data_IF_379929079928
#
_entry.id   IF_379929079928
#
_cell.length_a   1.000
_cell.length_b   1.000
_cell.length_c   1.000
_cell.angle_alpha   90.00
_cell.angle_beta   90.00
_cell.angle_gamma   90.00
#
_symmetry.space_group_name_H-M   'P 1'
#
loop_
_entity.id
_entity.type
_entity.pdbx_description
1 polymer ?
#
# COMPACT_ATOMS: atom_id res chain seq x y z
N UNK A 1 15.76 -16.32 -16.61
CA UNK A 1 16.28 -16.25 -15.07
C UNK A 1 14.88 -16.73 -14.29
N UNK A 2 15.31 -17.43 -13.08
CA UNK A 2 14.45 -17.50 -12.19
C UNK A 2 14.24 -16.59 -10.89
N UNK A 3 12.95 -16.43 -11.01
CA UNK A 3 12.64 -15.16 -9.62
C UNK A 3 13.36 -15.64 -8.22
N UNK A 4 14.59 -14.08 -7.78
CA UNK A 4 14.55 -14.84 -6.76
C UNK A 4 13.48 -14.82 -5.45
N UNK A 5 14.32 -15.77 -4.37
CA UNK A 5 13.06 -16.20 -3.09
C UNK A 5 12.57 -14.41 -2.67
N UNK A 6 13.85 -13.89 -2.13
CA UNK A 6 13.16 -12.36 -1.48
C UNK A 6 12.34 -11.74 -2.33
N UNK A 7 12.12 -11.85 -3.56
CA UNK A 7 11.14 -11.20 -4.50
C UNK A 7 10.04 -12.20 -4.56
N UNK A 8 9.85 -13.57 -4.27
CA UNK A 8 8.77 -14.12 -4.11
C UNK A 8 7.96 -13.73 -2.74
N UNK A 9 9.20 -13.58 -1.97
CA UNK A 9 8.96 -13.34 -0.54
C UNK A 9 8.18 -11.63 -0.06
N UNK A 10 8.34 -11.09 -0.82
CA UNK A 10 7.91 -9.64 -1.24
C UNK A 10 6.58 -9.76 -1.61
N UNK A 11 6.50 -10.25 -2.60
CA UNK A 11 4.88 -10.15 -3.70
C UNK A 11 4.15 -10.85 -2.41
N UNK A 12 4.21 -12.18 -1.80
CA UNK A 12 3.60 -12.68 -0.86
C UNK A 12 2.85 -12.11 -0.01
N UNK A 13 4.08 -10.91 0.57
CA UNK A 13 3.61 -10.19 2.02
C UNK A 13 2.63 -8.95 1.29
N UNK A 14 2.99 -8.69 -0.01
CA UNK A 14 1.94 -7.85 -0.60
C UNK A 14 0.56 -8.12 -0.63
N UNK A 15 0.52 -9.58 -1.33
CA UNK A 15 -0.80 -9.80 -1.76
C UNK A 15 -1.22 -9.98 -0.67
N UNK A 16 -0.79 -10.80 0.44
CA UNK A 16 -1.40 -10.83 1.68
C UNK A 16 -1.91 -9.64 2.46
N UNK A 17 -1.26 -8.72 2.49
CA UNK A 17 -1.79 -7.55 3.00
C UNK A 17 -3.09 -6.94 2.12
N UNK A 18 -2.54 -7.06 0.66
CA UNK A 18 -4.01 -6.75 0.27
C UNK A 18 -5.34 -7.26 -0.01
N UNK A 19 -5.04 -8.26 0.39
CA UNK A 19 -6.08 -9.31 1.02
C UNK A 19 -7.03 -9.18 2.67
N UNK A 20 -5.88 -8.65 3.32
CA UNK A 20 -6.97 -8.36 4.63
C UNK A 20 -7.84 -7.04 4.13
N UNK A 21 -6.45 -6.24 3.44
CA UNK A 21 -7.47 -4.88 3.55
C UNK A 21 -8.82 -5.08 2.77
N UNK A 22 -8.76 -5.85 2.09
CA UNK A 22 -10.34 -6.53 1.04
C UNK A 22 -11.43 -6.89 1.72
N UNK A 23 -10.91 -8.09 2.88
CA UNK A 23 -11.69 -7.85 3.87
C UNK A 23 -12.01 -7.29 4.85
N UNK A 24 -11.34 -5.73 5.11
CA UNK A 24 -11.35 -4.99 5.95
C UNK A 24 -12.87 -4.11 5.01
N UNK A 25 -12.05 -3.81 3.93
CA UNK A 25 -13.45 -2.87 3.06
C UNK A 25 -14.80 -3.59 2.71
N UNK A 26 -14.49 -5.39 2.89
CA UNK A 26 -15.46 -5.90 2.95
C UNK A 26 -16.64 -5.97 4.08
N UNK A 27 -15.85 -5.84 5.30
CA UNK A 27 -16.52 -5.60 6.49
C UNK A 27 -17.03 -3.89 6.71
N UNK A 28 -16.51 -3.04 6.49
CA UNK A 28 -16.91 -2.11 6.01
C UNK A 28 -18.34 -1.48 5.63
N UNK A 29 -18.30 -2.20 4.12
CA UNK A 29 -19.41 -1.91 3.20
C UNK A 29 -20.58 -2.69 3.93
N UNK A 30 -20.31 -3.74 4.52
CA UNK A 30 -21.45 -4.59 5.46
C UNK A 30 -21.99 -3.84 6.38
N UNK A 31 -21.19 -3.13 7.22
CA UNK A 31 -21.56 -2.30 8.30
C UNK A 31 -22.45 -1.13 8.19
N UNK A 32 -21.80 -0.58 6.94
CA UNK A 32 -22.31 0.64 6.41
C UNK A 32 -24.00 0.28 6.09
N UNK A 33 -24.32 -0.86 5.27
CA UNK A 33 -25.41 -1.44 4.35
C UNK A 33 -25.97 -2.25 5.78
N UNK A 34 -25.89 -2.88 7.07
CA UNK A 34 -26.94 -2.80 8.13
C UNK A 34 -27.14 -1.75 8.57
N UNK A 35 -26.14 -0.50 8.51
CA UNK A 35 -26.36 0.89 9.51
C UNK A 35 -26.68 1.82 8.98
N UNK A 36 -27.57 2.28 7.80
CA UNK A 36 -27.91 3.24 6.71
C UNK A 36 -27.86 4.82 7.44
N UNK A 37 -26.62 5.27 7.10
CA UNK A 37 -26.25 6.57 7.84
C UNK A 37 -26.69 7.44 6.74
N UNK A 38 -27.58 8.36 7.37
CA UNK A 38 -27.90 9.56 6.96
C UNK A 38 -26.69 10.54 6.75
N UNK A 39 -26.13 11.18 5.48
CA UNK A 39 -25.42 11.69 5.36
C UNK A 39 -23.66 10.98 5.42
N UNK A 40 -23.48 10.26 5.14
CA UNK A 40 -22.40 9.13 5.03
C UNK A 40 -21.26 9.75 4.47
N UNK A 41 -21.99 10.40 2.77
CA UNK A 41 -20.79 11.04 2.18
C UNK A 41 -20.14 12.19 2.77
N UNK A 42 -20.73 13.39 3.11
CA UNK A 42 -20.70 14.29 4.23
C UNK A 42 -19.82 14.02 5.58
N UNK A 43 -19.68 12.88 6.03
CA UNK A 43 -19.08 12.32 7.37
C UNK A 43 -18.02 12.01 6.65
N UNK A 44 -17.64 10.71 5.67
CA UNK A 44 -16.84 10.12 5.37
C UNK A 44 -15.86 11.58 4.60
N UNK A 45 -16.37 12.77 3.97
CA UNK A 45 -15.26 13.91 3.37
C UNK A 45 -14.76 14.72 5.01
N UNK A 46 -15.38 14.61 5.58
CA UNK A 46 -14.92 15.04 7.56
C UNK A 46 -13.47 13.80 7.76
N UNK A 47 -14.07 12.89 7.98
CA UNK A 47 -13.05 11.66 8.36
C UNK A 47 -11.69 11.66 7.66
N UNK A 48 -11.58 11.80 6.43
CA UNK A 48 -10.97 11.78 5.02
C UNK A 48 -10.11 13.14 5.50
N UNK A 49 -10.58 14.41 5.89
CA UNK A 49 -9.95 15.66 5.94
C UNK A 49 -8.97 15.38 7.31
N UNK A 50 -9.72 14.92 8.27
CA UNK A 50 -9.29 14.92 9.37
C UNK A 50 -8.03 13.67 9.62
N UNK A 51 -8.45 12.28 8.85
CA UNK A 51 -7.09 11.33 8.66
C UNK A 51 -5.86 12.53 7.75
N UNK A 52 -6.51 13.35 7.49
CA UNK A 52 -4.77 13.90 6.45
C UNK A 52 -4.45 15.13 7.64
N UNK A 53 -5.37 15.84 8.26
CA UNK A 53 -5.24 17.16 8.98
C UNK A 53 -4.45 16.63 10.64
N UNK A 54 -5.32 15.81 10.89
CA UNK A 54 -5.18 15.52 12.46
C UNK A 54 -5.68 16.73 13.33
N UNK A 55 -7.00 17.28 12.87
CA UNK A 55 -7.69 18.32 13.53
C UNK A 55 -9.31 18.15 14.18
N UNK A 56 -8.90 17.63 15.30
CA UNK A 56 -9.89 16.98 16.29
C UNK A 56 -10.80 17.60 16.73
N UNK A 57 -11.24 19.17 16.01
CA UNK A 57 -12.32 19.76 17.06
C UNK A 57 -13.74 19.85 16.23
N UNK A 58 -14.08 18.83 15.17
CA UNK A 58 -15.18 18.80 14.82
C UNK A 58 -16.60 17.69 15.84
N UNK A 59 -17.07 18.87 16.53
CA UNK A 59 -17.94 18.30 17.61
C UNK A 59 -19.20 18.14 16.96
N UNK A 60 -19.90 16.53 17.03
CA UNK A 60 -21.57 16.55 16.04
C UNK A 60 -21.82 14.98 17.37
N UNK A 61 -22.81 14.57 17.76
CA UNK A 61 -23.57 14.62 18.67
C UNK A 61 -23.84 12.88 18.37
N UNK A 62 -24.44 12.60 16.71
CA UNK A 62 -24.50 11.64 16.12
C UNK A 62 -23.71 11.32 14.88
N UNK A 63 -22.39 11.81 15.10
CA UNK A 63 -21.66 11.96 13.82
C UNK A 63 -19.88 10.90 14.39
N UNK A 64 -20.14 10.05 16.07
CA UNK A 64 -19.21 9.80 16.15
C UNK A 64 -18.96 8.26 15.66
N UNK A 65 -19.88 7.68 15.04
CA UNK A 65 -20.24 6.51 13.93
C UNK A 65 -19.76 6.74 12.76
N UNK A 66 -20.60 8.25 11.98
CA UNK A 66 -19.86 8.22 11.17
C UNK A 66 -18.61 8.90 10.65
N UNK A 67 -18.09 9.37 11.59
CA UNK A 67 -16.85 9.91 11.55
C UNK A 67 -15.69 9.27 12.13
N UNK A 68 -15.72 7.87 13.39
CA UNK A 68 -14.96 6.41 13.06
C UNK A 68 -15.14 5.80 11.60
N UNK A 69 -16.33 5.68 10.90
CA UNK A 69 -16.50 5.14 9.36
C UNK A 69 -15.63 5.81 8.98
N UNK A 70 -15.84 7.09 8.70
CA UNK A 70 -14.82 8.34 7.80
C UNK A 70 -13.33 8.02 8.20
N UNK A 71 -12.96 7.99 9.30
CA UNK A 71 -11.35 7.68 9.81
C UNK A 71 -10.81 5.89 9.48
N UNK A 72 -12.35 4.94 9.88
CA UNK A 72 -11.90 3.58 8.86
C UNK A 72 -11.49 3.68 7.79
N UNK A 73 -12.32 4.95 7.02
CA UNK A 73 -12.10 4.73 5.25
C UNK A 73 -10.50 5.44 5.04
N UNK A 74 -10.50 6.82 5.22
CA UNK A 74 -9.27 7.19 5.30
C UNK A 74 -7.76 6.55 5.76
N UNK A 75 -8.03 5.84 6.68
CA UNK A 75 -7.24 4.63 7.13
C UNK A 75 -6.59 3.79 6.21
N UNK A 76 -7.59 3.36 5.52
CA UNK A 76 -7.60 1.73 5.01
C UNK A 76 -7.85 2.41 3.45
N UNK A 77 -8.12 3.49 2.66
CA UNK A 77 -7.98 3.76 1.29
C UNK A 77 -6.71 4.00 0.78
N UNK A 78 -6.31 5.10 1.98
CA UNK A 78 -4.69 5.42 1.26
C UNK A 78 -3.32 4.03 1.25
N UNK A 79 -3.56 3.52 2.30
CA UNK A 79 -2.99 2.36 1.97
C UNK A 79 -2.89 1.19 1.21
N UNK A 80 -4.20 0.94 1.17
CA UNK A 80 -4.66 0.21 -0.52
C UNK A 80 -4.17 0.46 -1.35
N UNK A 81 -4.33 1.56 -1.87
CA UNK A 81 -3.85 2.41 -3.17
C UNK A 81 -2.25 2.07 -3.51
N UNK A 82 -1.46 2.34 -2.36
CA UNK A 82 -0.59 2.48 -2.00
C UNK A 82 0.29 1.08 -2.17
N UNK A 83 -0.17 0.11 -1.54
CA UNK A 83 -0.32 -1.58 -1.35
C UNK A 83 -0.36 -1.94 -3.11
N UNK A 84 -1.17 -1.28 -3.88
CA UNK A 84 -1.61 -1.55 -4.97
C UNK A 84 -0.64 -0.84 -6.01
N UNK A 85 0.06 0.43 -6.11
CA UNK A 85 0.85 0.50 -6.64
C UNK A 85 2.09 0.11 -6.31
N UNK A 86 2.32 -0.24 -5.28
CA UNK A 86 3.55 -0.77 -5.04
C UNK A 86 3.73 -2.32 -6.29
N UNK A 87 2.57 -3.12 -6.18
CA UNK A 87 1.97 -4.26 -6.51
C UNK A 87 2.81 -3.71 -8.42
N UNK A 88 1.93 -3.42 -9.55
CA UNK A 88 2.11 -2.34 -10.28
C UNK A 88 3.51 -2.03 -10.88
N UNK A 89 3.96 -1.92 -9.76
CA UNK A 89 5.61 -0.97 -9.89
C UNK A 89 6.34 -2.51 -9.66
N UNK A 90 6.26 -3.32 -9.28
CA UNK A 90 6.84 -4.30 -8.95
C UNK A 90 6.99 -5.40 -10.31
N UNK A 91 5.87 -5.48 -10.61
CA UNK A 91 5.21 -6.24 -11.85
C UNK A 91 6.26 -5.31 -13.19
N UNK A 92 6.54 -3.92 -13.54
CA UNK A 92 6.80 -3.03 -14.29
C UNK A 92 8.05 -3.49 -14.07
N UNK A 93 8.77 -3.96 -12.96
CA UNK A 93 10.59 -3.76 -12.90
C UNK A 93 10.63 -2.27 -12.71
N UNK A 94 9.92 -1.77 -12.11
CA UNK A 94 10.59 -0.08 -11.49
C UNK A 94 11.28 -0.13 -10.16
N UNK A 95 12.28 -0.57 -10.57
CA UNK A 95 13.08 -0.26 -9.05
C UNK A 95 12.66 0.49 -8.33
N UNK A 96 12.99 2.25 -8.55
CA UNK A 96 13.31 3.32 -8.35
C UNK A 96 11.65 3.71 -7.42
N UNK A 97 10.53 3.37 -8.49
CA UNK A 97 9.63 3.38 -7.94
C UNK A 97 8.92 2.70 -6.61
N UNK A 98 9.10 1.37 -6.55
CA UNK A 98 9.00 0.42 -5.80
C UNK A 98 9.66 0.86 -4.51
N UNK A 99 10.73 1.34 -4.73
CA UNK A 99 11.77 1.82 -3.56
C UNK A 99 10.93 3.36 -2.80
N UNK A 100 10.73 4.37 -3.93
CA UNK A 100 10.01 5.32 -3.14
C UNK A 100 8.76 4.39 -2.87
N UNK A 101 7.87 4.28 -3.24
CA UNK A 101 6.37 3.54 -2.81
C UNK A 101 6.38 3.16 -1.25
N UNK A 102 7.72 2.27 -1.34
CA UNK A 102 7.99 1.51 0.06
C UNK A 102 8.10 2.68 0.95
N UNK A 103 8.69 3.75 1.12
CA UNK A 103 9.28 4.80 1.88
C UNK A 103 7.72 5.83 2.35
N UNK A 104 6.94 5.49 1.18
CA UNK A 104 6.13 6.93 1.71
C UNK A 104 4.86 4.90 2.50
N UNK A 105 4.30 4.15 1.93
CA UNK A 105 4.47 3.34 2.85
C UNK A 105 4.80 3.53 4.19
N UNK A 106 6.11 3.76 4.80
CA UNK A 106 6.63 3.43 6.15
C UNK A 106 6.30 4.66 6.56
N UNK A 107 6.44 6.01 5.84
CA UNK A 107 5.68 7.19 6.34
C UNK A 107 3.96 7.21 6.72
N UNK A 108 3.45 6.47 5.78
CA UNK A 108 2.01 6.51 6.28
C UNK A 108 1.96 4.97 7.17
N UNK A 109 2.54 4.26 7.46
CA UNK A 109 2.45 3.01 8.59
C UNK A 109 2.63 3.90 10.47
N UNK A 110 3.25 4.96 10.15
CA UNK A 110 3.69 5.31 11.25
C UNK A 110 2.54 6.08 12.05
N UNK A 111 1.57 7.00 11.35
CA UNK A 111 0.18 7.29 11.98
C UNK A 111 -0.54 6.21 12.41
N UNK A 112 -0.40 4.93 11.95
CA UNK A 112 -1.13 3.37 12.01
C UNK A 112 -1.60 2.65 13.24
N UNK A 113 -0.12 2.20 12.74
CA UNK A 113 0.66 0.63 13.99
C UNK A 113 1.95 0.45 13.59
N UNK A 114 2.57 0.16 14.79
CA UNK A 114 3.71 -0.39 15.05
C UNK A 114 4.09 -1.67 14.00
N UNK A 115 3.23 -2.74 14.06
CA UNK A 115 3.64 -3.98 13.41
C UNK A 115 3.57 -3.30 11.73
N UNK A 116 2.37 -2.90 11.43
CA UNK A 116 2.43 -2.07 9.88
C UNK A 116 4.03 -1.49 9.52
N UNK A 117 4.28 -0.54 10.34
CA UNK A 117 5.32 0.26 10.28
C UNK A 117 7.00 -0.67 9.46
N UNK A 118 6.62 -1.92 11.09
CA UNK A 118 7.49 -3.02 10.84
C UNK A 118 8.37 -4.01 9.87
N UNK A 119 6.62 -4.29 9.47
CA UNK A 119 6.47 -5.18 8.16
C UNK A 119 6.90 -4.21 6.84
N UNK A 120 6.20 -2.85 6.52
CA UNK A 120 7.27 -2.08 6.03
C UNK A 120 8.88 -1.92 5.66
N UNK A 121 9.35 -1.63 6.75
CA UNK A 121 11.03 -1.55 7.21
C UNK A 121 11.04 -2.56 6.52
N UNK A 122 10.80 -3.84 6.99
CA UNK A 122 11.44 -4.89 6.90
C UNK A 122 11.28 -5.55 4.99
N UNK A 123 10.58 -5.36 4.34
CA UNK A 123 9.82 -5.32 3.14
C UNK A 123 11.00 -4.08 2.30
N UNK A 124 11.11 -2.88 3.10
CA UNK A 124 12.22 -2.21 2.22
C UNK A 124 13.19 -2.63 2.29
N UNK A 125 13.67 -2.99 3.26
CA UNK A 125 15.14 -3.89 3.84
C UNK A 125 15.63 -4.96 2.72
N UNK A 126 14.62 -4.99 2.43
CA UNK A 126 14.88 -6.92 1.58
C UNK A 126 14.81 -5.90 0.09
N UNK A 127 14.17 -5.03 -0.37
CA UNK A 127 14.58 -4.47 -1.71
C UNK A 127 15.64 -3.48 -1.80
N UNK A 128 16.16 -2.90 -0.23
CA UNK A 128 17.12 -2.25 -0.78
C UNK A 128 18.76 -3.06 -0.38
N UNK A 129 18.52 -3.92 0.27
CA UNK A 129 20.15 -4.39 0.73
C UNK A 129 20.45 -5.83 0.09
N UNK A 130 19.31 -6.51 -0.59
CA UNK A 130 18.93 -7.79 -1.12
C UNK A 130 20.06 -7.54 -2.84
N UNK A 131 20.95 -7.81 -2.79
CA UNK A 131 21.84 -7.18 -4.25
C UNK A 131 20.80 -8.58 -5.26
N UNK A 132 20.72 -9.75 -5.09
CA UNK A 132 19.77 -10.80 -5.65
C UNK A 132 18.42 -10.07 -6.35
N UNK A 133 18.05 -9.65 -5.60
CA UNK A 133 16.46 -8.67 -6.06
C UNK A 133 16.78 -7.40 -6.91
N UNK A 134 17.99 -6.41 -6.51
CA UNK A 134 18.03 -5.19 -7.36
C UNK A 134 18.83 -5.42 -8.39
N UNK A 135 19.30 -6.70 -8.40
CA UNK A 135 20.01 -7.25 -9.79
C UNK A 135 18.77 -7.54 -10.68
N UNK A 136 17.99 -8.35 -10.01
CA UNK A 136 17.08 -9.05 -10.77
C UNK A 136 15.88 -7.79 -11.51
N UNK A 137 15.68 -7.17 -10.80
CA UNK A 137 14.93 -6.34 -10.75
C UNK A 137 15.14 -4.97 -12.53
N UNK A 138 16.76 -4.68 -12.09
CA UNK A 138 16.95 -3.82 -13.25
C UNK A 138 17.40 -4.86 -14.70
N UNK A 139 17.73 -5.93 -14.43
CA UNK A 139 18.23 -6.40 -15.73
C UNK A 139 17.22 -7.05 -16.68
N UNK A 140 15.76 -7.40 -16.05
CA UNK A 140 14.60 -7.25 -16.23
C UNK A 140 14.66 -6.36 -16.87
N UNK A 141 14.15 -4.83 -16.44
CA UNK A 141 13.94 -3.67 -16.81
C UNK A 141 14.35 -3.13 -17.96
N UNK A 142 16.04 -3.54 -18.02
CA UNK A 142 16.66 -3.08 -19.39
C UNK A 142 15.97 -4.34 -20.31
N UNK A 143 15.95 -5.21 -20.45
CA UNK A 143 15.32 -6.52 -21.10
C UNK A 143 13.83 -5.77 -21.88
N UNK A 144 13.46 -5.39 -20.82
CA UNK A 144 11.48 -5.02 -21.50
C UNK A 144 11.56 -3.75 -22.23
N UNK A 145 12.98 -2.52 -21.88
CA UNK A 145 13.10 -1.37 -22.46
C UNK A 145 13.73 -1.78 -23.98
N UNK A 146 14.46 -2.56 -24.15
CA UNK A 146 15.46 -2.48 -25.19
C UNK A 146 15.40 -4.21 -25.60
N UNK A 147 14.18 -4.65 -26.47
CA UNK A 147 14.67 -6.51 -26.84
C UNK A 147 15.77 -6.72 -27.66
N UNK A 148 16.33 -5.71 -28.28
CA UNK A 148 17.54 -5.86 -29.07
C UNK A 148 18.99 -6.39 -28.04
N UNK A 149 18.56 -6.03 -27.12
CA UNK A 149 19.29 -6.14 -25.93
C UNK A 149 19.89 -7.91 -25.44
N UNK A 150 18.74 -8.93 -25.88
CA UNK A 150 18.91 -10.06 -25.60
C UNK A 150 19.57 -10.78 -26.07
N UNK A 151 20.11 -10.47 -27.30
CA UNK A 151 20.78 -10.77 -28.99
C UNK A 151 22.59 -10.71 -28.25
N UNK A 152 22.90 -10.51 -27.43
CA UNK A 152 24.26 -9.80 -26.48
C UNK A 152 24.40 -9.58 -25.32
N UNK A 153 23.79 -10.48 -24.21
CA UNK A 153 24.05 -9.85 -23.06
C UNK A 153 25.30 -10.14 -22.42
N UNK A 154 25.34 -8.88 -21.97
CA UNK A 154 26.78 -7.93 -21.10
C UNK A 154 27.50 -9.53 -20.17
N UNK A 155 28.42 -9.79 -20.33
CA UNK A 155 29.16 -10.84 -19.55
C UNK A 155 29.18 -10.55 -18.19
#
# INVERSE_FOLDING_TARGET
MKKPFSLKFVNFFIIAKLFFFSLYILLLITLVYIHPIEGFWYNFKLGVLDAITGDSDIVLTDSEIAEAIGEMIGSILIPTILVILNILFIRKFMYKMTVTMLVIQVFFAFSNNIFSVLLSVILLFIVLFNKNTKNYIKQRNAIESDPIALENPPY
#
